data_IF_445718024006
#
_entry.id   IF_445718024006
#
_cell.length_a   1.000
_cell.length_b   1.000
_cell.length_c   1.000
_cell.angle_alpha   90.00
_cell.angle_beta   90.00
_cell.angle_gamma   90.00
#
_symmetry.space_group_name_H-M   'P 1'
#
loop_
_entity.id
_entity.type
_entity.pdbx_description
1 polymer ?
#
# COMPACT_ATOMS: atom_id res chain seq x y z
N UNK A 1 5.05 7.69 11.25
CA UNK A 1 3.78 8.75 10.33
C UNK A 1 3.44 9.97 11.02
N UNK A 2 2.81 9.92 12.71
CA UNK A 2 2.64 11.11 13.24
C UNK A 2 4.13 11.72 13.35
N UNK A 3 5.22 11.78 13.29
CA UNK A 3 6.02 13.12 13.48
C UNK A 3 6.26 13.44 11.74
N UNK A 4 5.42 13.38 10.70
CA UNK A 4 5.12 13.99 9.74
C UNK A 4 6.50 13.54 8.47
N UNK A 5 6.65 12.15 9.08
CA UNK A 5 7.45 11.13 7.55
C UNK A 5 6.41 10.81 7.01
N UNK A 6 6.83 11.48 5.25
CA UNK A 6 6.03 10.82 4.26
C UNK A 6 6.27 9.50 3.53
N UNK A 7 7.31 8.67 3.97
CA UNK A 7 7.84 7.64 3.37
C UNK A 7 8.50 6.82 4.81
N UNK A 8 8.03 5.68 4.48
CA UNK A 8 8.31 4.22 5.00
C UNK A 8 8.35 3.02 4.76
N UNK A 9 9.86 2.14 4.65
CA UNK A 9 9.83 1.07 4.15
C UNK A 9 10.41 0.16 5.45
N UNK A 10 9.84 -1.26 5.73
CA UNK A 10 9.87 -2.33 6.09
C UNK A 10 10.63 -3.00 5.58
N UNK A 11 12.07 -3.67 6.03
CA UNK A 11 12.82 -3.93 5.57
C UNK A 11 12.84 -5.72 6.03
N UNK A 12 12.55 -6.74 5.64
CA UNK A 12 12.45 -8.38 6.21
C UNK A 12 13.68 -8.89 6.29
N UNK A 13 14.43 -8.99 7.86
CA UNK A 13 15.85 -9.99 7.56
C UNK A 13 15.40 -10.89 7.60
N UNK A 14 16.24 -12.22 7.77
CA UNK A 14 16.29 -13.62 8.09
C UNK A 14 17.47 -14.65 7.23
N UNK A 15 17.43 -15.44 7.55
CA UNK A 15 17.78 -16.94 6.87
C UNK A 15 16.87 -17.22 5.56
N UNK A 16 15.66 -16.91 5.66
CA UNK A 16 14.62 -17.39 4.68
C UNK A 16 14.80 -16.41 3.94
N UNK A 17 15.19 -16.47 2.86
CA UNK A 17 15.09 -15.85 1.93
C UNK A 17 13.48 -15.54 1.35
N UNK A 18 13.03 -16.33 0.93
CA UNK A 18 11.81 -16.56 0.14
C UNK A 18 10.75 -15.82 1.57
N UNK A 19 10.72 -15.86 2.44
CA UNK A 19 9.71 -15.26 3.45
C UNK A 19 10.42 -13.82 3.96
N UNK A 20 11.35 -13.69 3.01
CA UNK A 20 11.90 -12.18 3.27
C UNK A 20 10.98 -11.37 1.65
N UNK A 21 10.73 -12.10 0.97
CA UNK A 21 10.19 -11.72 -0.45
C UNK A 21 9.01 -11.90 -0.02
N UNK A 22 8.31 -12.44 0.38
CA UNK A 22 6.91 -12.79 0.77
C UNK A 22 6.44 -11.84 1.37
N UNK A 23 7.59 -11.19 2.60
CA UNK A 23 6.73 -10.43 3.40
C UNK A 23 6.97 -8.68 3.09
N UNK A 24 6.36 -8.31 2.46
CA UNK A 24 6.16 -7.27 1.50
C UNK A 24 5.96 -6.08 2.55
N UNK A 25 4.54 -6.37 3.45
CA UNK A 25 4.09 -5.09 4.47
C UNK A 25 2.75 -4.25 3.60
N UNK A 26 2.34 -4.68 2.33
CA UNK A 26 1.87 -3.40 1.03
C UNK A 26 0.54 -3.64 2.25
N UNK A 27 -0.31 -3.98 2.69
CA UNK A 27 -1.68 -4.12 3.43
C UNK A 27 -1.55 -3.36 4.75
N UNK A 28 -0.34 -3.67 5.60
CA UNK A 28 0.41 -2.19 6.57
C UNK A 28 0.63 -1.21 6.30
N UNK A 29 1.16 -0.88 5.15
CA UNK A 29 1.12 0.30 4.60
C UNK A 29 -0.09 1.40 4.72
N UNK A 30 -1.24 0.42 3.64
CA UNK A 30 -2.75 0.82 3.43
C UNK A 30 -3.30 1.10 4.68
N UNK A 31 -2.78 0.44 5.58
CA UNK A 31 -3.52 0.41 6.70
C UNK A 31 -3.00 2.22 7.64
N UNK A 32 -1.59 2.10 7.96
CA UNK A 32 -1.66 3.31 8.30
C UNK A 32 -1.96 4.76 7.71
N UNK A 33 -1.92 4.27 6.55
CA UNK A 33 -2.70 5.44 5.67
C UNK A 33 -4.32 5.66 6.13
N UNK A 34 -4.93 5.09 6.14
CA UNK A 34 -5.99 4.72 6.61
C UNK A 34 -6.52 5.22 8.31
N UNK A 35 -6.02 4.95 8.73
CA UNK A 35 -5.52 5.25 10.18
C UNK A 35 -5.25 6.78 10.75
N UNK A 36 -3.95 7.13 10.05
CA UNK A 36 -4.06 8.40 10.61
C UNK A 36 -4.13 9.88 8.92
N UNK A 37 -5.43 9.00 8.56
CA UNK A 37 -6.25 9.78 7.13
C UNK A 37 -4.84 10.42 6.30
N UNK A 38 -3.61 9.31 6.02
CA UNK A 38 -3.13 9.65 5.13
C UNK A 38 -3.62 9.45 3.91
N UNK A 39 -2.48 10.51 2.59
CA UNK A 39 -3.30 9.95 1.18
C UNK A 39 -1.56 9.60 0.10
N UNK A 40 -1.94 8.96 -0.84
CA UNK A 40 -0.59 8.63 -1.96
C UNK A 40 -0.89 10.29 -2.19
N UNK A 41 0.48 10.43 -3.00
CA UNK A 41 0.95 11.18 -4.03
C UNK A 41 -0.21 11.35 -4.89
N UNK A 42 -0.80 12.55 -5.10
CA UNK A 42 -1.96 13.03 -5.95
C UNK A 42 -2.44 12.71 -7.31
N UNK A 43 -0.59 12.22 -8.04
CA UNK A 43 -1.10 11.33 -9.04
C UNK A 43 -1.16 10.12 -9.13
N UNK A 44 -0.57 9.91 -8.29
CA UNK A 44 -1.09 8.02 -8.05
C UNK A 44 -2.36 7.70 -7.28
N UNK A 45 -2.77 8.56 -6.64
CA UNK A 45 -4.28 8.64 -6.30
C UNK A 45 -5.52 8.26 -7.08
N UNK A 46 -5.13 9.43 -8.51
CA UNK A 46 -6.04 9.42 -9.48
C UNK A 46 -5.57 8.27 -10.11
N UNK A 47 -4.52 7.73 -10.05
CA UNK A 47 -4.43 6.62 -11.07
C UNK A 47 -5.40 5.76 -10.23
N UNK A 48 -4.51 5.25 -9.09
CA UNK A 48 -5.00 4.44 -8.17
C UNK A 48 -7.48 4.08 -8.43
N UNK A 49 -7.19 5.53 -8.62
CA UNK A 49 -8.88 5.63 -8.26
C UNK A 49 -9.70 5.07 -9.66
N UNK A 50 -8.90 5.43 -11.17
CA UNK A 50 -9.03 5.16 -12.64
C UNK A 50 -9.25 3.88 -12.89
N UNK A 51 -7.97 3.19 -12.15
CA UNK A 51 -8.24 1.64 -11.99
C UNK A 51 -8.86 0.53 -10.66
N UNK A 52 -9.90 1.52 -10.23
CA UNK A 52 -10.72 0.72 -9.31
C UNK A 52 -10.23 0.54 -7.96
N UNK A 53 -9.01 0.30 -8.03
CA UNK A 53 -8.19 0.07 -6.90
C UNK A 53 -8.12 0.67 -5.30
N UNK A 54 -8.49 1.92 -5.50
CA UNK A 54 -8.84 2.73 -4.49
C UNK A 54 -10.10 3.40 -4.38
N UNK A 55 -11.07 4.35 -3.60
CA UNK A 55 -11.70 5.03 -3.17
C UNK A 55 -11.72 6.22 -2.61
N UNK A 56 -11.41 7.21 -2.38
CA UNK A 56 -11.94 8.21 -1.51
C UNK A 56 -10.48 7.71 -0.06
N UNK A 57 -9.25 7.33 -0.86
CA UNK A 57 -8.28 6.86 0.36
C UNK A 57 -8.33 5.77 1.02
N UNK A 58 -9.25 4.45 0.35
CA UNK A 58 -9.57 3.89 1.06
C UNK A 58 -9.58 2.64 -0.24
N UNK A 59 -8.55 1.38 -0.08
CA UNK A 59 -8.44 0.67 -0.65
C UNK A 59 -10.11 -0.63 -0.76
N UNK A 60 -10.77 -0.96 -2.30
CA UNK A 60 -11.35 -1.48 -2.38
C UNK A 60 -11.71 -2.65 -2.57
N UNK A 61 -12.74 -3.60 -2.96
CA UNK A 61 -12.61 -5.00 -3.32
C UNK A 61 -11.27 -5.81 -4.21
N UNK A 62 -10.89 -4.96 -4.78
CA UNK A 62 -9.79 -5.32 -6.27
C UNK A 62 -8.71 -5.23 -5.34
N UNK A 63 -8.36 -4.77 -4.34
CA UNK A 63 -6.75 -4.38 -3.74
C UNK A 63 -6.54 -5.97 -3.12
N UNK A 64 -5.40 -6.11 -3.69
CA UNK A 64 -4.75 -7.64 -4.01
C UNK A 64 -5.26 -8.41 -5.22
N UNK A 65 -6.24 -8.16 -5.91
CA UNK A 65 -6.60 -8.63 -7.20
C UNK A 65 -5.54 -8.65 -8.40
N UNK A 66 -4.76 -8.71 -8.52
CA UNK A 66 -3.77 -9.08 -10.01
C UNK A 66 -4.49 -8.85 -10.84
N UNK A 67 -5.64 -10.06 -11.10
CA UNK A 67 -6.40 -9.76 -12.72
C UNK A 67 -6.74 -8.84 -12.90
N UNK A 68 -6.49 -7.53 -12.69
CA UNK A 68 -6.62 -6.07 -13.37
C UNK A 68 -5.54 -5.67 -14.48
N UNK A 69 -4.72 -6.86 -14.70
CA UNK A 69 -3.29 -6.35 -15.32
C UNK A 69 -3.12 -7.24 -16.43
N UNK A 70 -4.32 -7.99 -16.66
CA UNK A 70 -4.06 -9.40 -17.44
C UNK A 70 -5.27 -9.08 -18.82
#
# INVERSE_FOLDING_TARGET
>A
ATAGCNYIMGMPLGDDIMLNYQTTAFHDTATVRQLLNLRPSPEFERWLESMGIMANGRLTKRAGDPSLFF
#
